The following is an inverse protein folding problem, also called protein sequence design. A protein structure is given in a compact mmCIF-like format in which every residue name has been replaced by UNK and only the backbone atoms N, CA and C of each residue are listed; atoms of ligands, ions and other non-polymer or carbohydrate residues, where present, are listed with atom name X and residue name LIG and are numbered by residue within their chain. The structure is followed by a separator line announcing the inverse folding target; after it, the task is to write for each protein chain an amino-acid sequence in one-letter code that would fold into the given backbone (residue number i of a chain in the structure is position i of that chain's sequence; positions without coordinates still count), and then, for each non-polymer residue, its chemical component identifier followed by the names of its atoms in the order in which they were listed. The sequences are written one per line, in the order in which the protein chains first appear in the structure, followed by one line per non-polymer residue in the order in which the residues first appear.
data_IF_987628579580
#
_entry.id   IF_987628579580
#
_cell.length_a   1.000
_cell.length_b   1.000
_cell.length_c   1.000
_cell.angle_alpha   90.00
_cell.angle_beta   90.00
_cell.angle_gamma   90.00
#
_symmetry.space_group_name_H-M   'P 1'
#
loop_
_entity.id
_entity.type
_entity.pdbx_description
1 polymer ?
#
# COMPACT_ATOMS: atom_id res chain seq x y z
N UNK A 1 19.72 3.70 19.12
CA UNK A 1 20.55 2.24 18.76
C UNK A 1 20.58 2.60 17.14
N UNK A 2 21.56 1.82 16.30
CA UNK A 2 21.88 2.71 15.06
C UNK A 2 21.55 1.23 14.43
N UNK A 3 20.46 1.77 13.09
CA UNK A 3 20.31 0.89 11.79
C UNK A 3 21.34 0.48 11.37
N UNK A 4 20.96 -1.43 11.38
CA UNK A 4 21.82 -2.37 10.99
C UNK A 4 21.14 -3.12 10.24
N UNK A 5 22.12 -3.44 8.57
CA UNK A 5 21.10 -4.79 7.84
C UNK A 5 21.14 -5.92 8.54
N UNK A 6 20.32 -6.88 8.03
CA UNK A 6 20.20 -8.49 8.75
C UNK A 6 20.42 -8.96 6.75
N UNK A 7 20.31 -9.95 6.90
CA UNK A 7 20.41 -11.71 6.19
C UNK A 7 19.48 -12.45 6.49
N UNK A 8 18.62 -13.10 5.87
CA UNK A 8 17.56 -14.44 6.16
C UNK A 8 17.04 -14.91 5.24
N UNK A 9 16.88 -15.97 5.00
CA UNK A 9 16.91 -17.28 4.27
C UNK A 9 14.88 -16.89 4.37
N UNK A 10 14.48 -17.19 2.56
CA UNK A 10 13.18 -17.46 2.40
C UNK A 10 13.27 -18.36 1.53
N UNK A 11 13.05 -19.92 1.92
CA UNK A 11 12.79 -21.18 0.90
C UNK A 11 13.70 -20.93 -0.22
N UNK A 12 15.36 -20.98 0.68
CA UNK A 12 16.81 -20.86 0.10
C UNK A 12 16.95 -19.43 -1.13
N UNK A 13 16.63 -18.79 -0.77
CA UNK A 13 16.73 -17.61 -1.28
C UNK A 13 17.12 -16.32 -0.31
N UNK A 14 18.48 -15.52 -0.54
CA UNK A 14 18.50 -14.78 0.89
C UNK A 14 17.85 -13.20 0.48
N UNK A 15 16.98 -13.14 1.55
CA UNK A 15 16.40 -11.65 1.29
C UNK A 15 17.37 -10.75 2.13
N UNK A 16 17.13 -9.49 2.25
CA UNK A 16 17.71 -8.74 2.51
C UNK A 16 16.96 -7.34 3.26
N UNK A 17 17.11 -7.36 4.16
CA UNK A 17 16.13 -5.91 5.16
C UNK A 17 17.13 -5.22 5.84
N UNK A 18 16.51 -4.68 6.81
CA UNK A 18 17.09 -3.35 7.51
C UNK A 18 16.28 -2.85 8.95
N UNK A 19 16.83 -3.32 9.84
CA UNK A 19 15.84 -3.21 11.61
C UNK A 19 16.52 -2.06 11.79
N UNK A 20 15.72 -1.01 12.61
CA UNK A 20 15.52 -0.20 13.20
C UNK A 20 15.67 -0.01 14.60
N UNK A 21 16.66 -0.91 15.61
CA UNK A 21 15.81 -1.72 16.77
C UNK A 21 15.49 -0.46 17.63
N UNK A 22 14.53 -0.84 18.35
CA UNK A 22 13.51 -0.35 19.77
C UNK A 22 13.72 -1.26 20.70
N UNK A 23 13.26 -0.30 21.64
CA UNK A 23 13.51 -1.46 23.49
C UNK A 23 11.77 -1.81 23.41
N UNK A 24 11.09 -0.78 22.69
CA UNK A 24 9.48 -1.22 22.91
C UNK A 24 9.01 -2.67 22.11
N UNK A 25 7.60 -3.02 23.26
CA UNK A 25 7.57 -4.85 22.89
C UNK A 25 6.67 -4.80 21.54
N UNK A 26 6.54 -3.56 21.20
CA UNK A 26 5.61 -3.79 19.88
C UNK A 26 6.17 -3.00 18.66
N UNK A 27 6.23 -3.65 17.39
CA UNK A 27 6.98 -3.13 16.62
C UNK A 27 6.39 -3.43 15.33
N UNK A 28 6.61 -2.64 14.15
CA UNK A 28 6.50 -2.21 12.43
C UNK A 28 7.13 -3.64 11.55
N UNK A 29 6.46 -4.05 11.09
CA UNK A 29 6.66 -4.70 9.68
C UNK A 29 6.15 -4.16 8.76
N UNK A 30 7.57 -3.44 8.10
CA UNK A 30 6.87 -2.25 6.71
C UNK A 30 7.31 -3.60 5.67
N UNK A 31 6.23 -3.96 4.45
CA UNK A 31 6.45 -4.43 3.55
C UNK A 31 6.25 -3.50 2.26
N UNK A 32 7.51 -3.56 1.36
CA UNK A 32 7.27 -2.79 0.46
C UNK A 32 6.61 -2.71 -0.60
N UNK A 33 5.84 -2.06 -1.47
CA UNK A 33 4.65 -2.18 -2.64
C UNK A 33 5.58 -2.30 -3.85
N UNK A 34 4.68 -2.73 -5.36
CA UNK A 34 5.52 -2.80 -6.55
C UNK A 34 6.70 -3.56 -6.46
N UNK A 35 7.70 -3.15 -7.34
CA UNK A 35 9.06 -3.30 -7.47
C UNK A 35 10.09 -1.99 -6.38
N UNK A 36 9.42 -1.42 -5.29
CA UNK A 36 10.05 -0.61 -4.49
C UNK A 36 11.03 -1.33 -3.40
N UNK A 37 11.96 -0.92 -3.33
CA UNK A 37 13.19 -1.66 -2.47
C UNK A 37 12.89 -0.82 -0.97
N UNK A 38 13.43 -1.81 0.12
CA UNK A 38 12.87 -1.31 1.55
C UNK A 38 13.22 -0.17 1.87
N UNK A 39 14.20 1.00 1.22
CA UNK A 39 13.73 1.92 1.39
C UNK A 39 12.54 3.04 1.57
N UNK A 40 11.99 2.18 0.09
CA UNK A 40 10.87 2.97 -0.05
C UNK A 40 11.25 4.33 -0.90
N UNK A 41 9.87 5.31 -1.64
CA UNK A 41 9.89 6.09 -2.73
C UNK A 41 10.56 7.08 -2.06
N UNK A 42 11.63 7.97 -2.35
CA UNK A 42 12.02 9.34 -1.74
C UNK A 42 12.92 8.84 -0.63
N UNK A 43 13.08 7.33 -0.21
CA UNK A 43 13.16 6.81 1.25
C UNK A 43 12.41 7.27 2.33
N UNK A 44 10.92 7.37 1.66
CA UNK A 44 10.13 7.48 3.07
C UNK A 44 9.69 6.42 3.94
N UNK A 45 10.13 5.17 3.45
CA UNK A 45 10.51 4.08 4.75
C UNK A 45 11.31 4.11 5.21
N UNK A 46 12.42 4.23 4.93
CA UNK A 46 13.61 4.22 5.84
C UNK A 46 13.69 6.02 6.94
N UNK A 47 12.54 7.06 6.74
CA UNK A 47 12.67 8.08 7.45
C UNK A 47 11.66 7.70 8.46
N UNK A 48 10.42 7.29 7.98
CA UNK A 48 9.59 7.06 9.11
C UNK A 48 9.98 6.07 9.77
N UNK A 49 10.60 4.39 9.41
CA UNK A 49 11.65 3.87 10.55
C UNK A 49 11.99 4.26 11.26
N UNK A 50 13.22 5.70 11.11
CA UNK A 50 14.28 6.11 11.94
C UNK A 50 13.26 6.97 12.89
N UNK A 51 12.17 7.23 13.01
CA UNK A 51 11.34 8.34 13.35
C UNK A 51 10.31 7.57 14.55
N UNK A 52 10.03 6.29 13.94
CA UNK A 52 9.47 5.71 15.05
C UNK A 52 10.24 4.64 16.03
N UNK A 53 11.28 4.34 15.60
CA UNK A 53 12.63 4.02 16.65
C UNK A 53 12.93 4.75 17.61
N UNK A 54 12.91 6.02 16.91
CA UNK A 54 13.12 7.40 17.74
C UNK A 54 11.97 7.43 18.53
N UNK A 55 11.19 6.94 18.69
CA UNK A 55 9.45 6.76 19.34
C UNK A 55 9.53 5.86 20.09
N UNK A 56 10.66 4.83 20.02
CA UNK A 56 10.81 3.70 21.02
C UNK A 56 10.14 2.41 20.61
N UNK A 57 9.86 2.52 19.42
CA UNK A 57 9.07 1.25 18.58
C UNK A 57 9.96 0.60 17.16
N UNK A 58 10.36 -0.88 17.34
CA UNK A 58 11.39 -1.26 16.58
C UNK A 58 10.67 -1.51 15.27
N UNK A 59 11.40 -1.08 13.89
CA UNK A 59 10.79 -1.28 12.76
C UNK A 59 11.78 -2.20 11.85
N UNK A 60 10.80 -3.46 11.10
CA UNK A 60 12.15 -4.19 10.08
C UNK A 60 11.40 -3.60 8.65
N UNK A 61 12.27 -3.36 8.05
CA UNK A 61 11.92 -3.35 6.51
C UNK A 61 12.79 -4.74 5.33
N UNK A 62 12.14 -5.04 4.49
CA UNK A 62 13.16 -5.88 3.57
C UNK A 62 12.50 -5.65 2.44
N UNK A 63 13.53 -6.13 1.65
CA UNK A 63 13.10 -6.57 -0.16
C UNK A 63 12.74 -7.88 -0.30
N UNK A 64 11.17 -8.01 -1.17
CA UNK A 64 10.91 -9.06 -1.76
C UNK A 64 11.68 -9.73 -2.64
N UNK A 65 11.65 -10.91 -3.09
CA UNK A 65 12.09 -11.88 -3.98
C UNK A 65 12.35 -11.04 -5.33
N UNK A 66 13.68 -11.54 -5.60
CA UNK A 66 13.85 -10.69 -7.08
C UNK A 66 13.52 -9.13 -7.03
N UNK A 67 13.39 -8.45 -5.54
CA UNK A 67 13.37 -6.80 -5.32
C UNK A 67 14.88 -6.06 -4.73
N UNK A 68 15.57 -5.31 -5.12
CA UNK A 68 16.84 -4.87 -4.94
C UNK A 68 17.09 -5.78 -4.43
N UNK A 69 18.16 -6.05 -3.19
CA UNK A 69 19.08 -6.75 -3.17
C UNK A 69 18.82 -8.78 -2.88
N UNK A 70 17.38 -8.46 -2.83
CA UNK A 70 17.30 -9.86 -2.22
C UNK A 70 17.14 -10.89 -3.75
N UNK A 71 17.67 -11.69 -3.22
CA UNK A 71 17.31 -13.15 -4.63
C UNK A 71 16.54 -13.76 -4.81
N UNK A 72 16.62 -14.45 -5.86
CA UNK A 72 14.73 -14.96 -6.40
C UNK A 72 14.19 -14.55 -7.40
N UNK A 73 12.81 -14.90 -7.56
CA UNK A 73 11.83 -14.05 -9.02
C UNK A 73 11.16 -13.37 -7.99
N UNK A 74 10.94 -12.05 -8.33
CA UNK A 74 9.63 -11.40 -8.70
C UNK A 74 8.56 -11.87 -9.18
N UNK A 75 7.51 -12.49 -8.43
CA UNK A 75 5.96 -13.25 -9.01
C UNK A 75 4.97 -12.39 -8.41
N UNK A 76 5.48 -11.23 -7.99
CA UNK A 76 4.43 -10.11 -7.85
C UNK A 76 3.46 -10.29 -6.06
N UNK A 77 2.77 -9.46 -6.14
CA UNK A 77 2.34 -9.75 -4.81
C UNK A 77 1.38 -10.69 -4.18
N UNK A 78 0.91 -11.36 -4.95
CA UNK A 78 0.10 -12.80 -4.58
C UNK A 78 0.53 -13.91 -3.91
N UNK A 79 2.39 -13.86 -4.97
CA UNK A 79 3.11 -14.75 -4.14
C UNK A 79 4.09 -14.12 -2.77
N UNK A 80 3.91 -13.07 -2.80
CA UNK A 80 4.89 -12.37 -1.26
C UNK A 80 4.80 -12.91 0.23
N UNK A 81 3.50 -14.50 0.39
CA UNK A 81 3.54 -14.72 1.88
C UNK A 81 4.65 -15.23 2.41
N UNK A 82 5.33 -16.30 1.92
CA UNK A 82 6.38 -16.67 2.28
C UNK A 82 7.31 -15.82 2.53
N UNK A 83 8.05 -14.57 2.05
CA UNK A 83 8.67 -13.43 2.14
C UNK A 83 8.53 -12.41 2.96
N UNK A 84 6.88 -12.44 3.67
CA UNK A 84 6.61 -11.78 4.79
C UNK A 84 6.35 -12.62 5.86
N UNK A 85 6.44 -13.75 5.56
CA UNK A 85 6.19 -14.80 7.03
C UNK A 85 7.50 -14.65 7.40
N UNK A 86 8.56 -14.76 6.65
CA UNK A 86 10.38 -15.03 6.62
C UNK A 86 10.90 -13.47 7.54
N UNK A 87 10.23 -12.43 6.58
CA UNK A 87 10.98 -11.50 7.79
C UNK A 87 10.17 -11.13 8.86
N UNK A 88 8.91 -11.79 9.42
CA UNK A 88 8.19 -11.68 10.45
C UNK A 88 9.33 -12.74 11.52
N UNK A 89 9.70 -13.53 10.96
CA UNK A 89 10.20 -14.71 11.59
C UNK A 89 11.27 -14.15 12.25
N UNK A 90 12.17 -13.39 11.18
CA UNK A 90 12.96 -12.84 11.77
C UNK A 90 13.10 -11.29 12.55
N UNK A 91 12.17 -10.55 11.87
CA UNK A 91 12.46 -9.61 13.18
C UNK A 91 11.73 -10.10 14.34
N UNK A 92 11.07 -11.03 14.90
CA UNK A 92 10.93 -11.79 16.27
C UNK A 92 12.08 -12.42 16.75
N UNK A 93 12.93 -12.89 15.97
CA UNK A 93 14.52 -13.33 16.50
C UNK A 93 15.52 -12.06 16.75
N UNK A 94 15.19 -11.05 15.87
CA UNK A 94 15.93 -9.83 16.29
C UNK A 94 16.09 -9.12 16.95
N UNK A 95 14.68 -9.90 17.39
CA UNK A 95 13.92 -8.46 18.64
C UNK A 95 12.77 -9.40 19.42
N UNK A 96 14.00 -9.88 20.32
CA UNK A 96 13.37 -11.12 20.77
C UNK A 96 12.61 -10.58 22.60
N UNK A 97 12.10 -9.35 22.82
CA UNK A 97 11.53 -8.29 23.42
C UNK A 97 10.08 -7.95 22.62
N UNK A 98 9.91 -8.32 21.50
CA UNK A 98 8.62 -7.91 20.54
C UNK A 98 7.59 -9.01 21.44
N UNK A 99 6.60 -8.46 21.57
CA UNK A 99 5.12 -9.07 21.93
C UNK A 99 3.90 -8.93 20.68
N UNK A 100 4.20 -8.30 19.81
CA UNK A 100 3.24 -7.76 19.19
C UNK A 100 4.10 -6.80 17.56
N UNK A 101 3.58 -7.89 16.86
CA UNK A 101 3.70 -6.84 15.56
C UNK A 101 2.88 -6.08 14.77
N UNK A 102 2.62 -4.95 14.18
CA UNK A 102 1.88 -4.83 13.22
C UNK A 102 2.22 -4.72 12.23
N UNK A 103 1.79 -4.82 10.91
CA UNK A 103 2.49 -4.81 9.34
C UNK A 103 1.93 -3.25 9.07
N UNK A 104 3.14 -2.87 7.87
CA UNK A 104 1.91 -1.52 6.80
C UNK A 104 2.10 -2.08 5.87
N UNK A 105 1.62 -1.87 5.23
CA UNK A 105 1.76 -1.96 3.33
C UNK A 105 1.37 -0.88 2.72
N UNK A 106 1.99 -0.82 1.39
CA UNK A 106 1.46 0.61 0.43
C UNK A 106 1.05 -0.42 -0.58
N UNK A 107 0.44 0.47 -1.39
CA UNK A 107 -0.31 -0.37 -2.73
C UNK A 107 -0.84 -2.22 -2.89
N UNK A 108 0.17 -2.37 -3.35
CA UNK A 108 -0.23 -4.01 -3.42
C UNK A 108 0.37 -4.80 -2.48
N UNK A 109 1.30 -4.98 -2.03
CA UNK A 109 1.78 -4.73 -0.44
C UNK A 109 0.39 -4.69 0.72
N UNK A 110 -0.26 -3.67 0.42
CA UNK A 110 -1.21 -3.33 1.42
C UNK A 110 -2.18 -4.72 1.02
N UNK A 111 -2.77 -4.73 -0.41
CA UNK A 111 -3.77 -5.87 -0.61
C UNK A 111 -2.94 -7.53 -0.20
N UNK A 112 -1.52 -8.08 -0.53
CA UNK A 112 -1.03 -9.21 -0.02
C UNK A 112 -1.54 -9.27 1.50
N UNK A 113 -0.94 -7.80 2.62
CA UNK A 113 -1.71 -7.99 3.72
C UNK A 113 -2.92 -8.18 3.90
N UNK A 114 -3.79 -7.61 3.52
CA UNK A 114 -5.33 -7.98 3.21
C UNK A 114 -5.93 -9.84 3.07
N UNK A 115 -4.54 -10.35 1.73
CA UNK A 115 -5.32 -11.61 1.42
C UNK A 115 -4.47 -12.71 2.22
N UNK A 116 -3.63 -12.22 2.88
CA UNK A 116 -2.66 -13.34 3.92
C UNK A 116 -2.51 -12.82 5.56
N UNK A 117 -2.73 -11.86 5.76
CA UNK A 117 -2.97 -10.81 7.33
C UNK A 117 -2.97 -12.05 8.23
N UNK A 118 -4.38 -13.15 8.04
CA UNK A 118 -4.90 -14.16 9.47
C UNK A 118 -3.73 -15.55 8.98
N UNK A 119 -3.35 -15.22 8.19
CA UNK A 119 -1.88 -16.85 7.99
C UNK A 119 -0.97 -16.44 8.33
N UNK A 120 -0.26 -14.66 8.58
CA UNK A 120 0.73 -14.27 9.22
C UNK A 120 0.74 -14.15 10.54
N UNK A 121 -0.12 -14.59 11.67
CA UNK A 121 -0.15 -13.90 12.96
C UNK A 121 0.71 -12.46 13.45
N UNK A 122 -0.05 -11.80 12.24
CA UNK A 122 -0.41 -10.58 12.75
C UNK A 122 -1.28 -9.86 13.39
N UNK A 123 -0.62 -8.94 14.50
CA UNK A 123 -1.25 -8.04 15.60
C UNK A 123 -2.07 -7.13 15.14
N UNK A 124 -2.03 -6.23 14.04
CA UNK A 124 -2.80 -5.31 13.49
C UNK A 124 -2.38 -5.15 11.92
N UNK A 125 -3.09 -4.54 10.82
CA UNK A 125 -2.43 -4.15 9.64
C UNK A 125 -3.17 -2.28 9.78
N UNK A 126 -2.01 -2.06 8.82
CA UNK A 126 -1.91 -0.68 8.25
C UNK A 126 -2.01 -0.69 7.06
N UNK A 127 -2.88 -0.60 6.21
CA UNK A 127 -3.16 -0.60 4.88
C UNK A 127 -3.22 0.78 4.11
N UNK A 128 -2.04 1.26 3.44
CA UNK A 128 -1.91 2.37 2.45
C UNK A 128 -2.38 2.46 1.14
N UNK A 129 -3.23 2.99 0.63
CA UNK A 129 -3.61 3.11 -0.99
C UNK A 129 -3.60 1.62 -1.44
N UNK A 130 -4.53 0.88 -1.01
CA UNK A 130 -4.62 -1.06 -1.55
C UNK A 130 -4.96 -1.13 -3.01
N UNK A 131 -3.91 -1.99 -3.90
CA UNK A 131 -4.58 -2.56 -4.89
C UNK A 131 -5.84 -3.00 -5.03
N UNK A 132 -6.64 -2.60 -5.95
CA UNK A 132 -7.58 -3.58 -6.28
C UNK A 132 -7.89 -3.98 -7.71
N UNK A 133 -6.87 -3.88 -8.96
CA UNK A 133 -6.83 -3.80 -10.49
C UNK A 133 -6.18 -5.14 -10.50
N UNK A 134 -7.51 -6.15 -11.31
CA UNK A 134 -7.12 -6.69 -11.66
C UNK A 134 -6.16 -6.94 -13.10
N UNK A 135 -5.43 -6.92 -12.88
CA UNK A 135 -4.02 -7.38 -13.74
C UNK A 135 -3.91 -8.71 -14.80
N UNK A 136 -4.87 -9.10 -16.18
CA UNK A 136 -4.65 -9.52 -17.05
C UNK A 136 -3.21 -9.30 -18.32
N UNK A 137 -3.40 -7.92 -17.99
CA UNK A 137 -1.94 -7.35 -19.02
C UNK A 137 -1.40 -5.95 -18.32
N UNK A 138 -0.33 -5.88 -18.39
CA UNK A 138 0.38 -5.02 -17.61
C UNK A 138 0.05 -3.60 -17.83
N UNK A 139 -1.21 -2.96 -18.45
CA UNK A 139 -1.83 -1.64 -18.39
C UNK A 139 -2.33 -1.16 -17.35
N UNK A 140 -2.16 -0.05 -16.74
CA UNK A 140 -3.51 0.31 -15.64
C UNK A 140 -4.50 0.98 -16.60
N UNK A 141 -5.53 0.01 -16.82
CA UNK A 141 -6.68 0.69 -17.50
C UNK A 141 -7.57 1.42 -16.36
N UNK A 142 -7.81 2.65 -16.71
CA UNK A 142 -9.08 3.43 -15.89
C UNK A 142 -9.96 2.89 -15.50
N UNK A 143 -9.88 2.67 -14.21
CA UNK A 143 -11.46 2.36 -13.99
C UNK A 143 -12.74 3.40 -14.15
N UNK A 144 -13.51 2.56 -15.01
CA UNK A 144 -14.95 3.41 -15.11
C UNK A 144 -15.69 4.15 -14.56
N UNK A 145 -15.24 4.25 -13.17
CA UNK A 145 -15.52 5.23 -12.02
C UNK A 145 -14.90 6.27 -11.84
N UNK A 146 -13.25 6.18 -11.84
CA UNK A 146 -12.37 7.39 -12.20
C UNK A 146 -12.66 8.02 -13.73
N UNK A 147 -13.19 7.50 -14.52
CA UNK A 147 -13.35 8.46 -15.83
C UNK A 147 -14.43 9.00 -15.42
N UNK A 148 -15.27 8.58 -15.02
CA UNK A 148 -16.44 9.74 -14.83
C UNK A 148 -16.59 10.60 -13.95
N UNK A 149 -15.81 10.60 -12.77
CA UNK A 149 -15.57 11.34 -12.08
C UNK A 149 -14.60 12.72 -12.95
N UNK A 150 -13.37 12.32 -13.43
CA UNK A 150 -12.79 13.23 -14.44
C UNK A 150 -13.25 13.81 -15.33
N UNK A 151 -14.56 13.30 -15.66
CA UNK A 151 -15.13 13.94 -17.14
C UNK A 151 -16.24 14.94 -16.77
N UNK A 152 -16.81 14.34 -15.57
CA UNK A 152 -18.26 14.94 -15.25
C UNK A 152 -16.75 16.42 -14.65
N UNK A 153 -15.92 16.83 -13.71
CA UNK A 153 -15.01 17.62 -13.67
C UNK A 153 -14.91 18.27 -14.61
N UNK A 154 -14.30 17.97 -15.97
CA UNK A 154 -14.47 18.57 -17.23
C UNK A 154 -15.27 19.36 -18.01
N UNK A 155 -16.53 18.40 -17.75
CA UNK A 155 -17.89 18.99 -17.86
C UNK A 155 -18.34 20.40 -17.20
N UNK A 156 -18.04 20.32 -15.88
CA UNK A 156 -18.31 21.35 -14.64
C UNK A 156 -17.41 22.51 -15.11
N UNK A 157 -16.19 22.13 -15.68
CA UNK A 157 -14.95 23.39 -15.97
C UNK A 157 -15.52 24.38 -16.79
N UNK A 158 -16.16 26.01 -16.73
CA UNK A 158 -15.86 26.27 -18.16
C UNK A 158 -14.77 26.74 -19.11
N UNK A 159 -13.92 26.78 -19.02
CA UNK A 159 -12.79 26.73 -19.58
C UNK A 159 -12.67 25.82 -20.12
N UNK A 160 -13.16 24.74 -20.28
CA UNK A 160 -13.20 23.11 -21.29
C UNK A 160 -13.96 23.18 -22.14
N UNK A 161 -15.00 24.37 -22.07
CA UNK A 161 -16.27 24.74 -23.11
C UNK A 161 -15.45 24.99 -24.22
N UNK A 162 -14.57 25.97 -24.34
CA UNK A 162 -14.05 27.12 -24.92
C UNK A 162 -13.46 26.38 -25.92
N UNK A 163 -12.21 25.17 -25.34
CA UNK A 163 -11.65 24.63 -25.75
C UNK A 163 -12.52 23.25 -26.92
N UNK A 164 -13.72 22.67 -26.54
CA UNK A 164 -14.19 22.04 -27.50
C UNK A 164 -14.69 22.96 -28.65
N UNK A 165 -15.09 24.16 -28.49
CA UNK A 165 -15.74 25.30 -29.75
C UNK A 165 -14.44 25.32 -30.41
N UNK A 166 -13.39 25.09 -29.96
CA UNK A 166 -12.27 25.54 -31.07
C UNK A 166 -11.68 24.53 -31.54
N UNK A 167 -11.43 23.34 -31.54
CA UNK A 167 -11.90 21.77 -32.16
C UNK A 167 -10.59 20.77 -31.59
N UNK A 168 -9.69 21.46 -30.92
CA UNK A 168 -9.14 21.06 -30.43
C UNK A 168 -8.74 19.64 -29.77
N UNK A 169 -10.55 18.84 -29.63
CA UNK A 169 -10.59 18.05 -29.13
C UNK A 169 -10.41 16.59 -29.90
N UNK A 170 -10.23 15.38 -30.29
CA UNK A 170 -10.57 14.23 -30.68
C UNK A 170 -11.62 13.76 -30.37
N UNK A 171 -12.95 13.99 -31.17
CA UNK A 171 -14.60 13.43 -30.68
C UNK A 171 -13.96 11.79 -30.56
N UNK A 172 -13.96 11.13 -31.20
CA UNK A 172 -13.38 9.53 -31.25
C UNK A 172 -12.63 9.18 -29.64
N UNK A 173 -11.84 10.29 -28.82
CA UNK A 173 -11.32 9.83 -27.84
C UNK A 173 -12.36 10.17 -26.93
N UNK A 174 -13.15 11.24 -26.59
CA UNK A 174 -14.40 12.08 -26.42
C UNK A 174 -14.90 10.49 -26.02
N UNK A 175 -15.68 10.24 -27.20
CA UNK A 175 -17.12 9.34 -27.59
C UNK A 175 -16.62 7.72 -26.66
N UNK A 176 -14.86 7.44 -26.96
CA UNK A 176 -14.24 5.98 -26.21
C UNK A 176 -14.11 6.27 -24.55
N UNK A 177 -13.61 6.90 -24.34
CA UNK A 177 -13.92 7.44 -22.67
C UNK A 177 -15.31 7.84 -22.44
N UNK A 178 -16.33 8.37 -23.10
CA UNK A 178 -17.91 8.22 -22.72
C UNK A 178 -18.31 6.79 -22.28
N UNK A 179 -18.45 5.90 -23.43
CA UNK A 179 -18.99 4.61 -23.59
C UNK A 179 -18.00 3.61 -22.42
N UNK A 180 -16.33 3.71 -22.22
CA UNK A 180 -15.65 3.34 -21.19
C UNK A 180 -16.40 3.76 -19.67
N UNK A 181 -16.90 4.92 -19.45
CA UNK A 181 -17.26 5.47 -18.51
C UNK A 181 -18.41 4.84 -17.90
N UNK A 182 -19.22 4.31 -19.49
CA UNK A 182 -20.58 3.96 -18.86
C UNK A 182 -20.78 2.47 -18.59
N UNK A 183 -19.87 2.04 -18.92
CA UNK A 183 -19.51 0.59 -18.87
C UNK A 183 -19.56 -0.07 -17.41
N UNK A 184 -20.55 -0.70 -16.81
CA UNK A 184 -20.75 -1.51 -16.09
C UNK A 184 -19.56 -1.79 -15.39
N UNK A 185 -18.60 -1.63 -14.08
CA UNK A 185 -17.20 -1.97 -13.70
C UNK A 185 -17.51 -3.38 -12.84
N UNK A 186 -17.22 -4.08 -13.87
CA UNK A 186 -16.95 -5.78 -13.18
C UNK A 186 -16.56 -5.64 -12.01
N UNK A 187 -17.11 -6.33 -10.56
CA UNK A 187 -16.45 -6.25 -9.44
C UNK A 187 -15.13 -6.75 -9.62
N UNK A 188 -14.35 -6.39 -9.27
CA UNK A 188 -12.61 -6.61 -8.97
C UNK A 188 -12.94 -8.02 -8.44
N UNK A 189 -12.33 -8.87 -8.78
CA UNK A 189 -12.48 -10.46 -8.15
C UNK A 189 -11.28 -9.82 -6.84
N UNK A 190 -9.90 -9.85 -7.60
CA UNK A 190 -9.34 -9.21 -5.84
C UNK A 190 -9.62 -8.48 -4.81
N UNK A 191 -10.62 -7.67 -5.38
CA UNK A 191 -11.40 -6.70 -4.04
C UNK A 191 -12.53 -7.56 -3.49
N UNK A 192 -12.78 -8.65 -3.69
CA UNK A 192 -13.42 -9.50 -3.45
C UNK A 192 -12.58 -10.81 -2.31
N UNK A 193 -11.61 -11.37 -2.74
CA UNK A 193 -10.49 -12.20 -2.49
C UNK A 193 -9.96 -11.11 -0.76
N UNK A 194 -9.37 -9.71 -1.46
CA UNK A 194 -9.64 -8.88 0.15
C UNK A 194 -10.08 -9.01 1.07
N UNK A 195 -11.64 -8.79 0.74
CA UNK A 195 -12.71 -8.65 1.26
C UNK A 195 -12.82 -9.92 2.29
N UNK A 196 -12.97 -10.78 1.68
CA UNK A 196 -12.91 -12.27 2.28
C UNK A 196 -11.99 -12.44 3.40
N UNK A 197 -10.57 -11.97 3.26
CA UNK A 197 -9.32 -12.25 3.37
C UNK A 197 -9.15 -11.35 5.14
N UNK A 198 -9.53 -10.36 4.96
CA UNK A 198 -9.90 -9.37 6.06
C UNK A 198 -10.84 -9.68 6.96
N UNK A 199 -12.53 -10.29 6.24
CA UNK A 199 -13.63 -11.02 7.24
C UNK A 199 -12.65 -12.01 7.91
N UNK A 200 -11.97 -12.14 7.68
CA UNK A 200 -11.21 -13.93 8.33
C UNK A 200 -10.23 -12.85 9.58
N UNK A 201 -10.02 -12.02 9.53
CA UNK A 201 -8.74 -11.46 10.26
C UNK A 201 -9.31 -10.57 11.45
N UNK A 202 -9.06 -11.35 13.07
CA UNK A 202 -9.28 -10.50 13.91
C UNK A 202 -8.78 -9.55 14.42
N UNK A 203 -7.38 -9.24 14.32
CA UNK A 203 -6.48 -7.84 14.18
C UNK A 203 -7.19 -6.35 14.30
N UNK A 204 -6.29 -5.89 14.87
CA UNK A 204 -7.04 -4.45 14.46
C UNK A 204 -7.00 -3.61 12.92
N UNK A 205 -7.28 -3.27 12.63
CA UNK A 205 -7.23 -2.68 10.80
C UNK A 205 -6.97 -1.53 10.61
N UNK A 206 -6.95 -0.46 10.33
CA UNK A 206 -6.70 0.77 9.66
C UNK A 206 -6.60 1.01 8.12
N UNK A 207 -7.55 1.36 7.58
CA UNK A 207 -6.80 1.69 5.82
C UNK A 207 -6.89 3.55 5.84
N UNK A 208 -5.62 3.65 5.41
CA UNK A 208 -4.82 4.85 5.40
C UNK A 208 -4.80 5.73 3.79
N UNK A 209 -5.56 6.32 3.08
CA UNK A 209 -6.11 6.72 1.72
C UNK A 209 -5.48 8.47 2.06
N UNK A 210 -4.73 8.19 0.90
CA UNK A 210 -4.17 9.47 -0.18
C UNK A 210 -5.68 10.09 -0.95
N UNK A 211 -6.05 10.81 -0.63
CA UNK A 211 -7.65 10.83 -1.38
C UNK A 211 -7.67 11.34 -3.06
N UNK A 212 -6.37 12.20 -3.18
CA UNK A 212 -6.04 12.44 -4.49
C UNK A 212 -5.65 11.70 -5.47
N UNK A 213 -4.53 11.16 -4.62
CA UNK A 213 -4.05 9.47 -5.29
C UNK A 213 -4.79 8.58 -6.22
N UNK A 214 -4.43 8.15 -7.30
CA UNK A 214 -4.84 7.55 -8.46
C UNK A 214 -5.42 6.21 -8.12
N UNK A 215 -4.63 5.46 -7.42
CA UNK A 215 -4.98 4.11 -7.01
C UNK A 215 -5.57 4.21 -5.36
N UNK A 216 -5.42 5.45 -4.45
CA UNK A 216 -6.79 4.84 -3.68
C UNK A 216 -8.31 5.76 -4.34
N UNK A 217 -8.34 6.01 -5.50
CA UNK A 217 -9.42 6.10 -5.92
C UNK A 217 -10.08 5.15 -6.15
N UNK A 218 -9.19 4.66 -7.25
CA UNK A 218 -9.43 2.90 -7.55
C UNK A 218 -10.75 2.20 -6.71
N UNK A 219 -8.89 1.99 -5.33
CA UNK A 219 -9.36 0.83 -4.32
C UNK A 219 -10.93 1.63 -3.94
N UNK A 220 -11.20 2.56 -3.12
CA UNK A 220 -12.43 3.16 -3.24
C UNK A 220 -13.91 3.06 -3.97
N UNK A 221 -13.20 3.11 -5.10
CA UNK A 221 -14.54 2.57 -6.42
C UNK A 221 -14.88 1.23 -6.14
N UNK A 222 -13.88 0.31 -5.70
CA UNK A 222 -14.04 -0.84 -5.77
C UNK A 222 -14.48 -1.39 -4.37
N UNK A 223 -14.39 -0.81 -3.60
CA UNK A 223 -14.01 -1.15 -1.80
C UNK A 223 -15.82 -0.90 -1.08
N UNK A 224 -16.00 0.57 -1.46
CA UNK A 224 -17.09 1.56 -1.20
C UNK A 224 -16.42 1.88 0.31
N UNK A 225 -17.85 2.22 1.14
CA UNK A 225 -17.51 2.74 2.45
C UNK A 225 -16.63 1.63 3.40
N UNK A 226 -16.06 2.59 3.92
CA UNK A 226 -15.58 1.51 4.99
C UNK A 226 -14.97 2.28 6.69
N UNK A 227 -15.77 1.87 7.82
CA UNK A 227 -15.25 2.89 8.63
C UNK A 227 -13.78 2.36 9.32
N UNK A 228 -13.10 1.43 8.61
CA UNK A 228 -11.77 1.56 9.36
C UNK A 228 -11.10 2.48 8.06
N UNK A 229 -11.47 3.33 7.55
CA UNK A 229 -10.53 4.33 6.31
C UNK A 229 -10.38 5.59 6.74
N UNK A 230 -9.48 5.83 7.07
CA UNK A 230 -8.84 7.23 7.36
C UNK A 230 -8.26 7.91 5.97
N UNK A 231 -8.33 9.36 5.99
CA UNK A 231 -8.21 10.16 4.70
C UNK A 231 -7.62 11.14 4.57
N UNK A 232 -6.13 11.12 3.99
CA UNK A 232 -5.43 12.53 3.82
C UNK A 232 -5.66 13.55 2.78
N UNK A 233 -5.63 14.80 2.64
CA UNK A 233 -5.91 14.91 0.99
C UNK A 233 -4.99 15.44 0.53
N UNK A 234 -3.66 14.28 -0.06
CA UNK A 234 -2.71 14.63 -0.68
C UNK A 234 -2.67 13.55 -2.31
N UNK A 235 -2.09 14.38 -3.27
CA UNK A 235 -1.94 13.10 -4.03
C UNK A 235 -0.86 12.88 -4.35
N UNK A 236 -0.10 12.50 -3.78
CA UNK A 236 1.08 11.75 -3.12
C UNK A 236 0.63 10.19 -2.54
N UNK A 237 0.53 9.28 -3.49
CA UNK A 237 0.71 7.63 -3.41
C UNK A 237 1.81 7.23 -2.40
N UNK A 238 2.76 8.16 -1.92
CA UNK A 238 3.94 7.71 -0.54
C UNK A 238 3.84 8.49 -0.18
N UNK A 239 2.87 9.64 0.18
CA UNK A 239 2.99 10.29 1.13
C UNK A 239 4.37 11.06 1.71
N UNK A 240 4.52 12.09 0.23
CA UNK A 240 5.65 12.68 0.15
C UNK A 240 5.70 13.88 0.87
N UNK A 241 4.46 14.35 1.01
CA UNK A 241 4.69 15.70 1.13
C UNK A 241 4.50 15.99 2.94
N UNK A 242 5.03 17.11 2.88
CA UNK A 242 5.54 17.09 4.48
C UNK A 242 4.41 17.05 5.79
N UNK A 243 2.95 17.60 5.12
CA UNK A 243 2.04 17.47 6.18
C UNK A 243 1.73 15.71 6.29
N UNK A 244 1.92 15.01 4.83
CA UNK A 244 1.52 14.00 4.51
C UNK A 244 2.41 13.14 5.29
N UNK A 245 3.71 13.33 5.64
CA UNK A 245 4.57 12.52 6.54
C UNK A 245 4.24 12.47 7.58
N UNK A 246 4.02 13.32 8.42
CA UNK A 246 3.53 13.82 9.39
C UNK A 246 2.01 12.98 9.91
N UNK A 247 1.58 13.65 9.11
CA UNK A 247 0.27 12.16 9.27
C UNK A 247 0.05 11.27 9.49
N UNK A 248 0.86 10.39 8.30
CA UNK A 248 1.20 8.94 8.37
C UNK A 248 1.74 8.60 9.53
N UNK A 249 2.98 9.39 9.89
CA UNK A 249 3.36 9.06 11.28
C UNK A 249 2.51 8.91 12.15
N UNK A 250 1.68 9.80 12.62
CA UNK A 250 0.74 9.99 13.96
C UNK A 250 -0.09 8.76 13.78
N UNK A 251 -0.79 8.21 12.43
CA UNK A 251 -1.73 7.27 12.16
C UNK A 251 -0.84 5.77 12.58
N UNK A 252 -0.14 5.88 11.99
CA UNK A 252 1.18 4.74 12.36
C UNK A 252 1.39 4.49 13.90
N UNK A 253 2.21 5.77 14.46
CA UNK A 253 2.63 5.65 16.06
C UNK A 253 1.34 5.64 16.16
N UNK A 254 -0.09 5.91 16.68
CA UNK A 254 -0.99 5.92 17.10
C UNK A 254 -1.59 4.19 17.46
N UNK A 255 -1.06 3.79 16.45
CA UNK A 255 -1.49 1.86 16.20
C UNK A 255 -0.56 0.92 17.06
N UNK A 256 0.93 1.73 16.97
CA UNK A 256 1.66 0.71 17.89
C UNK A 256 1.60 1.20 19.06
N UNK A 257 0.64 1.80 19.56
CA UNK A 257 0.50 2.32 21.39
C UNK A 257 -0.79 1.77 21.35
N UNK A 258 -2.14 1.45 21.10
CA UNK A 258 -2.77 1.03 21.03
C UNK A 258 -2.52 -0.44 21.55
#
# INVERSE_FOLDING_TARGET
MTRRPVVFDCEGAALFGSLDPALGETGLLIVSGGNEIRCGAWSGQALLAARLAGAGHPVFRFDRRGVGDSEGENLGFRATRADIAAALATFRREMPGLRRVIAFGSCDAASALMLFGTELELDGLLLANPWTVDCEDGGVAQAPAVARRRYARKLADPRQWKRLASGGVDFDDLVRGLVKALSRTRPSELAAEMREGLARYSGAVSILIAQRDRTAQLFHAAWGRDSRTERFATASHSFADECARDWLFERVLAALRA
#
